data_IF_747140824571
#
_entry.id   IF_747140824571
#
_cell.length_a   1.000
_cell.length_b   1.000
_cell.length_c   1.000
_cell.angle_alpha   90.00
_cell.angle_beta   90.00
_cell.angle_gamma   90.00
#
_symmetry.space_group_name_H-M   'P 1'
#
loop_
_entity.id
_entity.type
_entity.pdbx_description
1 polymer ?
#
# COMPACT_ATOMS: atom_id res chain seq x y z
N UNK A 1 30.95 -14.31 14.42
CA UNK A 1 31.19 -14.51 12.89
C UNK A 1 29.17 -14.58 12.39
N UNK A 2 28.90 -13.43 11.53
CA UNK A 2 28.19 -13.21 11.70
C UNK A 2 27.61 -13.95 9.84
N UNK A 3 26.16 -14.51 9.96
CA UNK A 3 25.80 -14.89 8.56
C UNK A 3 24.87 -14.19 7.90
N UNK A 4 25.64 -13.54 7.26
CA UNK A 4 24.61 -12.49 5.71
C UNK A 4 23.38 -13.51 5.24
N UNK A 5 22.27 -13.10 5.28
CA UNK A 5 21.16 -13.28 4.57
C UNK A 5 21.64 -12.72 2.98
N UNK A 6 22.35 -12.94 2.20
CA UNK A 6 21.99 -13.24 0.61
C UNK A 6 20.80 -12.70 0.26
N UNK A 7 20.32 -11.48 -0.26
CA UNK A 7 20.16 -11.47 -1.66
C UNK A 7 18.92 -12.55 -1.73
N UNK A 8 17.89 -12.72 -1.61
CA UNK A 8 17.04 -13.51 -2.53
C UNK A 8 16.42 -12.77 -3.72
N UNK A 9 17.10 -12.70 -4.85
CA UNK A 9 16.50 -12.85 -5.91
C UNK A 9 15.02 -12.14 -6.40
N UNK A 10 15.14 -11.31 -7.08
CA UNK A 10 13.66 -10.47 -8.06
C UNK A 10 12.76 -11.83 -8.49
N UNK A 11 11.50 -11.91 -8.23
CA UNK A 11 10.30 -13.06 -8.54
C UNK A 11 10.45 -12.45 -10.41
N UNK A 12 10.75 -13.74 -10.83
CA UNK A 12 10.47 -13.15 -12.32
C UNK A 12 9.03 -13.63 -12.75
N UNK A 13 8.65 -12.34 -13.50
CA UNK A 13 6.89 -12.55 -13.95
C UNK A 13 7.46 -13.46 -14.97
N UNK A 14 6.32 -14.75 -15.42
CA UNK A 14 6.63 -15.27 -16.41
C UNK A 14 5.09 -15.26 -17.09
N UNK A 15 4.99 -14.53 -18.24
CA UNK A 15 4.09 -14.25 -18.97
C UNK A 15 3.94 -15.19 -20.30
N UNK A 16 2.81 -15.60 -19.95
CA UNK A 16 1.84 -16.86 -20.91
C UNK A 16 0.86 -15.88 -21.25
N UNK A 17 0.14 -16.20 -22.45
CA UNK A 17 -0.28 -15.45 -23.10
C UNK A 17 -1.89 -15.33 -22.53
N UNK A 18 -2.30 -13.81 -22.38
CA UNK A 18 -3.65 -12.79 -21.73
C UNK A 18 -3.53 -12.59 -20.84
N UNK A 19 -3.06 -13.36 -19.92
CA UNK A 19 -2.90 -13.46 -18.21
C UNK A 19 -2.24 -13.98 -17.43
N UNK A 20 -1.47 -12.99 -16.84
CA UNK A 20 -0.16 -13.05 -15.74
C UNK A 20 -0.62 -13.32 -14.46
N UNK A 21 -1.06 -14.38 -14.11
CA UNK A 21 -0.83 -15.04 -12.89
C UNK A 21 0.22 -15.07 -12.25
N UNK A 22 0.51 -14.51 -11.56
CA UNK A 22 1.84 -14.21 -10.45
C UNK A 22 1.97 -15.98 -9.67
N UNK A 23 2.42 -16.72 -10.52
CA UNK A 23 2.47 -17.96 -9.91
C UNK A 23 4.17 -18.05 -9.21
N UNK A 24 4.18 -17.76 -7.89
CA UNK A 24 5.49 -18.19 -7.45
C UNK A 24 4.99 -18.41 -5.34
N UNK A 25 3.97 -18.85 -5.35
CA UNK A 25 4.26 -19.97 -4.08
C UNK A 25 2.90 -20.95 -3.82
N UNK A 26 3.21 -22.14 -3.59
CA UNK A 26 1.76 -23.09 -3.71
C UNK A 26 1.06 -22.67 -3.08
N UNK A 27 -0.58 -22.40 -3.53
CA UNK A 27 -1.65 -22.78 -2.31
C UNK A 27 -1.85 -22.14 -1.06
N UNK A 28 -1.54 -21.66 -0.25
CA UNK A 28 -1.06 -20.80 0.75
C UNK A 28 -2.01 -19.22 0.92
N UNK A 29 -1.87 -18.74 -0.03
CA UNK A 29 -1.89 -17.43 0.34
C UNK A 29 -3.75 -17.69 -0.44
N UNK A 30 -4.93 -17.87 0.62
CA UNK A 30 -6.47 -17.34 -0.01
C UNK A 30 -6.64 -15.86 -0.87
N UNK A 31 -5.61 -14.56 -0.42
CA UNK A 31 -6.02 -13.22 -1.20
C UNK A 31 -5.01 -13.03 -2.06
N UNK A 32 -5.72 -13.09 -3.04
CA UNK A 32 -5.35 -12.74 -4.43
C UNK A 32 -5.28 -11.40 -5.41
N UNK A 33 -4.61 -10.88 -6.28
CA UNK A 33 -4.26 -9.68 -7.19
C UNK A 33 -4.30 -10.26 -8.40
N UNK A 34 -5.43 -10.05 -8.93
CA UNK A 34 -5.07 -10.91 -10.77
C UNK A 34 -5.85 -9.39 -11.08
N UNK A 35 -4.94 -9.62 -12.71
CA UNK A 35 -5.32 -8.59 -13.67
C UNK A 35 -5.30 -8.99 -15.16
N UNK A 36 -6.02 -8.41 -15.96
CA UNK A 36 -6.20 -8.72 -17.47
C UNK A 36 -6.11 -7.13 -18.12
N UNK A 37 -5.49 -6.77 -19.24
CA UNK A 37 -5.87 -5.70 -20.08
C UNK A 37 -6.10 -6.30 -21.62
N UNK A 38 -6.55 -5.29 -22.09
CA UNK A 38 -6.92 -5.46 -23.64
C UNK A 38 -5.77 -5.19 -24.35
N UNK A 39 -4.92 -4.75 -24.44
CA UNK A 39 -4.20 -4.57 -24.98
C UNK A 39 -2.52 -5.20 -24.63
N UNK A 40 -2.03 -5.66 -24.81
CA UNK A 40 -0.22 -6.69 -24.56
C UNK A 40 0.43 -5.14 -24.24
N UNK A 41 0.92 -5.64 -22.65
CA UNK A 41 1.89 -4.47 -22.16
C UNK A 41 1.44 -3.21 -21.63
N UNK A 42 0.09 -2.88 -21.59
CA UNK A 42 -0.36 -1.86 -20.91
C UNK A 42 -0.67 -1.85 -19.46
N UNK A 43 -0.42 -2.81 -18.97
CA UNK A 43 0.07 -3.60 -17.37
C UNK A 43 1.14 -3.99 -16.87
N UNK A 44 1.46 -2.92 -16.00
CA UNK A 44 3.23 -3.77 -15.63
C UNK A 44 3.05 -3.52 -14.25
N UNK A 45 2.98 -5.27 -13.59
CA UNK A 45 3.25 -5.12 -12.25
C UNK A 45 4.85 -4.44 -11.76
N UNK A 46 4.51 -3.59 -10.29
CA UNK A 46 6.03 -2.92 -10.03
C UNK A 46 6.15 -3.86 -8.96
N UNK A 47 5.06 -4.11 -8.01
CA UNK A 47 5.27 -4.90 -6.67
C UNK A 47 4.53 -6.02 -6.41
N UNK A 48 4.54 -7.19 -5.79
CA UNK A 48 3.24 -7.56 -4.70
C UNK A 48 3.68 -8.09 -3.99
N UNK A 49 2.57 -7.96 -2.82
CA UNK A 49 3.49 -8.15 -1.34
C UNK A 49 2.14 -8.84 -0.47
N UNK A 50 2.70 -8.79 0.53
CA UNK A 50 1.34 -9.21 1.94
C UNK A 50 2.08 -8.01 2.90
N UNK A 51 1.17 -7.22 3.79
CA UNK A 51 1.72 -6.70 4.59
C UNK A 51 1.78 -7.41 5.98
N UNK A 52 2.89 -8.16 6.18
CA UNK A 52 3.08 -8.46 7.80
C UNK A 52 3.21 -7.85 9.07
N UNK A 53 3.34 -6.90 8.92
CA UNK A 53 2.48 -5.73 9.77
C UNK A 53 1.60 -5.49 10.58
N UNK A 54 0.46 -5.61 9.37
CA UNK A 54 -0.61 -5.72 10.43
C UNK A 54 -0.89 -7.17 10.37
N UNK A 55 -1.24 -7.50 11.82
CA UNK A 55 -1.85 -8.38 12.52
C UNK A 55 -3.26 -8.86 13.42
N UNK A 56 -4.01 -7.86 13.00
CA UNK A 56 -5.37 -7.66 13.49
C UNK A 56 -6.70 -8.86 12.78
N UNK A 57 -6.71 -9.40 12.05
CA UNK A 57 -6.97 -10.72 11.56
C UNK A 57 -5.68 -11.57 11.33
N UNK A 58 -6.13 -12.62 11.21
CA UNK A 58 -5.40 -14.19 10.67
C UNK A 58 -5.23 -14.09 9.64
N UNK A 59 -5.77 -13.32 8.56
CA UNK A 59 -5.11 -12.75 6.88
C UNK A 59 -3.98 -11.48 7.24
N UNK A 60 -3.15 -11.90 6.15
CA UNK A 60 -2.07 -10.77 5.92
C UNK A 60 -2.75 -9.94 4.70
N UNK A 61 -2.95 -8.61 4.88
CA UNK A 61 -3.51 -7.68 3.61
C UNK A 61 -2.55 -7.78 2.68
N UNK A 62 -3.19 -8.49 1.22
CA UNK A 62 -2.32 -8.56 -0.07
C UNK A 62 -2.24 -7.09 -0.69
N UNK A 63 -1.73 -6.79 -1.32
CA UNK A 63 -1.41 -5.80 -2.64
C UNK A 63 -1.01 -5.89 -3.56
N UNK A 64 -1.08 -5.25 -4.61
CA UNK A 64 0.06 -5.12 -5.77
C UNK A 64 -0.12 -3.66 -6.52
N UNK A 65 1.04 -3.19 -6.48
CA UNK A 65 1.52 -1.76 -7.30
C UNK A 65 1.72 -1.86 -8.95
N UNK A 66 1.09 -1.12 -9.41
CA UNK A 66 1.01 -1.42 -11.13
C UNK A 66 1.77 -0.32 -11.65
N UNK A 67 2.15 -0.48 -12.63
CA UNK A 67 2.39 1.27 -13.76
C UNK A 67 1.44 0.83 -14.79
N UNK A 68 0.23 1.43 -15.22
CA UNK A 68 -0.66 1.19 -15.94
C UNK A 68 -0.86 2.17 -17.52
N UNK A 69 -0.82 2.05 -18.55
CA UNK A 69 -0.80 2.96 -19.81
C UNK A 69 -2.15 3.44 -19.99
N UNK A 70 -1.92 4.94 -19.99
CA UNK A 70 -3.28 5.58 -20.37
C UNK A 70 -3.48 6.43 -21.48
N UNK A 71 -4.20 5.98 -22.30
CA UNK A 71 -4.85 6.89 -23.52
C UNK A 71 -5.32 8.19 -23.25
N UNK A 72 -5.29 9.58 -23.87
CA UNK A 72 -6.41 10.18 -24.43
C UNK A 72 -7.92 9.89 -24.57
N UNK A 73 -8.78 10.75 -23.81
CA UNK A 73 -10.52 10.43 -23.72
C UNK A 73 -11.15 11.57 -24.49
N UNK A 74 -12.21 11.59 -24.20
CA UNK A 74 -13.18 12.72 -24.93
C UNK A 74 -14.34 12.93 -23.75
N UNK A 75 -14.76 13.98 -23.44
CA UNK A 75 -15.23 14.91 -22.56
C UNK A 75 -17.28 14.17 -22.92
N UNK A 76 -17.38 13.65 -23.95
CA UNK A 76 -18.74 13.19 -24.29
C UNK A 76 -19.40 11.73 -23.64
N UNK A 77 -18.96 11.22 -22.37
CA UNK A 77 -19.08 10.67 -21.51
C UNK A 77 -19.40 11.09 -20.29
N UNK A 78 -20.25 10.49 -19.33
CA UNK A 78 -20.80 11.17 -17.57
C UNK A 78 -19.17 11.16 -17.05
N UNK A 79 -18.91 12.62 -16.57
CA UNK A 79 -17.92 13.15 -15.64
C UNK A 79 -18.07 12.72 -14.19
N UNK A 80 -16.94 12.63 -13.55
CA UNK A 80 -16.82 12.51 -12.43
C UNK A 80 -16.68 13.87 -12.10
N UNK A 81 -16.74 14.86 -12.52
CA UNK A 81 -16.30 16.62 -12.29
C UNK A 81 -16.33 17.07 -10.89
N UNK A 82 -15.21 16.18 -10.19
CA UNK A 82 -14.89 17.07 -8.60
C UNK A 82 -15.73 16.16 -7.98
N UNK A 83 -16.82 15.18 -8.43
CA UNK A 83 -17.38 14.24 -7.34
C UNK A 83 -16.40 13.44 -6.36
N UNK A 84 -16.33 13.82 -5.12
CA UNK A 84 -15.49 12.51 -4.19
C UNK A 84 -16.54 12.72 -2.76
N UNK A 85 -15.84 11.84 -2.02
CA UNK A 85 -17.01 11.88 -0.34
C UNK A 85 -16.15 13.09 0.36
N UNK A 86 -16.48 14.38 0.37
CA UNK A 86 -16.41 14.91 1.33
C UNK A 86 -16.21 15.41 2.44
N UNK A 87 -17.10 14.85 2.95
CA UNK A 87 -17.12 14.38 4.25
C UNK A 87 -15.96 13.61 4.75
N UNK A 88 -15.62 12.49 4.06
CA UNK A 88 -14.62 11.79 4.73
C UNK A 88 -13.19 12.70 4.49
N UNK A 89 -12.97 13.36 3.62
CA UNK A 89 -11.87 14.04 2.79
C UNK A 89 -11.45 15.18 4.59
N UNK A 90 -12.93 15.86 4.67
CA UNK A 90 -12.96 16.53 6.21
C UNK A 90 -12.38 16.18 7.61
N UNK A 91 -12.88 14.58 7.71
CA UNK A 91 -12.72 13.58 8.50
C UNK A 91 -10.85 13.72 8.58
N UNK A 92 -10.60 12.99 7.44
CA UNK A 92 -9.00 12.95 7.39
C UNK A 92 -8.26 14.11 7.69
N UNK A 93 -8.79 15.37 7.19
CA UNK A 93 -7.78 16.55 7.55
C UNK A 93 -8.22 16.59 9.12
N UNK A 94 -9.14 16.64 9.63
CA UNK A 94 -9.24 16.91 11.24
C UNK A 94 -8.65 16.02 11.83
N UNK A 95 -8.46 14.51 11.51
CA UNK A 95 -8.05 13.41 12.51
C UNK A 95 -6.16 14.03 12.40
N UNK A 96 -5.88 14.54 11.54
CA UNK A 96 -4.24 14.51 10.92
C UNK A 96 -3.67 15.15 11.86
N UNK A 97 -4.52 16.56 11.91
CA UNK A 97 -4.14 17.69 12.52
C UNK A 97 -4.22 17.38 14.22
N UNK A 98 -5.16 16.86 14.77
CA UNK A 98 -5.58 16.35 16.13
C UNK A 98 -4.66 15.47 16.59
N UNK A 99 -3.98 14.58 16.06
CA UNK A 99 -2.57 13.61 15.83
C UNK A 99 -1.36 14.60 15.50
N UNK A 100 -1.38 15.53 15.09
CA UNK A 100 -0.23 16.42 15.05
C UNK A 100 -0.27 17.11 16.73
N UNK A 101 -1.36 17.54 16.87
CA UNK A 101 -1.27 18.02 17.96
C UNK A 101 -1.06 17.74 19.46
N UNK A 102 -1.63 16.40 19.56
CA UNK A 102 -1.43 15.54 20.50
C UNK A 102 -0.10 14.93 20.85
N UNK A 103 0.75 14.55 19.50
CA UNK A 103 2.12 14.76 19.35
C UNK A 103 3.04 15.79 20.02
N UNK A 104 2.53 17.24 19.80
CA UNK A 104 3.31 18.59 20.23
C UNK A 104 3.46 18.12 21.56
N UNK A 105 1.99 18.35 22.49
CA UNK A 105 1.35 18.18 23.68
C UNK A 105 1.97 17.26 23.99
N UNK A 106 2.31 15.79 23.98
CA UNK A 106 3.34 15.12 24.53
C UNK A 106 4.65 15.68 24.64
N UNK A 107 5.06 16.03 23.47
CA UNK A 107 6.93 16.34 23.95
C UNK A 107 6.91 17.75 24.41
N UNK A 108 5.57 18.45 24.40
CA UNK A 108 5.99 19.44 25.65
C UNK A 108 6.13 19.32 26.89
N UNK A 109 4.71 18.36 27.10
CA UNK A 109 4.76 17.76 28.85
C UNK A 109 6.14 16.97 29.39
N UNK A 110 6.68 16.41 28.31
CA UNK A 110 7.98 15.58 28.69
C UNK A 110 9.03 16.54 29.14
N UNK A 111 9.23 17.71 28.41
CA UNK A 111 9.99 19.00 29.00
C UNK A 111 9.47 19.66 30.04
N UNK A 112 8.31 19.14 30.37
CA UNK A 112 7.85 19.84 31.93
C UNK A 112 8.04 18.64 33.44
N UNK A 113 8.67 17.58 32.82
CA UNK A 113 8.72 16.55 33.75
C UNK A 113 10.40 16.71 35.01
N UNK A 114 9.42 17.59 36.14
CA UNK A 114 10.83 17.56 37.20
C UNK A 114 11.08 16.58 37.70
N UNK A 115 10.94 15.40 37.16
CA UNK A 115 11.16 13.97 38.13
C UNK A 115 12.90 13.64 36.94
N UNK A 116 14.37 13.74 37.80
CA UNK A 116 15.40 13.34 37.45
C UNK A 116 15.36 11.73 37.59
N UNK A 117 16.08 10.74 36.07
CA UNK A 117 16.72 10.03 36.67
C UNK A 117 17.57 10.15 37.26
N UNK A 118 17.67 9.56 38.82
CA UNK A 118 19.28 9.33 38.91
C UNK A 118 20.11 7.71 39.43
N UNK A 119 20.90 7.63 38.81
CA UNK A 119 22.00 6.38 39.09
C UNK A 119 21.87 5.23 38.30
#
# INVERSE_FOLDING_TARGET
MGHSWAEAGRPGLQQNGTSSVLLLLPSLLKDRVLYRSRHKGDICPVKYSSCPGIKTSDHRPVYGLFRVKVRPGRDNIPLAAGKFDRELYLIGIKRRISKEIQKQQAIKNQNSSAICTIS
#
